data_IF_865055725420
#
_entry.id   IF_865055725420
#
_cell.length_a   1.000
_cell.length_b   1.000
_cell.length_c   1.000
_cell.angle_alpha   90.00
_cell.angle_beta   90.00
_cell.angle_gamma   90.00
#
_symmetry.space_group_name_H-M   'P 1'
#
loop_
_entity.id
_entity.type
_entity.pdbx_description
1 polymer ?
#
# COMPACT_ATOMS: atom_id res chain seq x y z
N UNK A 1 37.73 8.41 41.45
CA UNK A 1 37.55 7.73 40.05
C UNK A 1 35.86 8.23 39.91
N UNK A 2 35.84 9.00 38.72
CA UNK A 2 34.17 9.09 38.21
C UNK A 2 34.01 8.12 37.21
N UNK A 3 33.03 6.69 37.30
CA UNK A 3 32.16 6.17 36.67
C UNK A 3 31.26 6.87 35.68
N UNK A 4 31.67 6.92 34.37
CA UNK A 4 30.30 7.44 33.53
C UNK A 4 30.01 6.42 33.42
N UNK A 5 28.25 6.40 33.65
CA UNK A 5 27.48 4.83 32.98
C UNK A 5 27.16 5.51 31.52
N UNK A 6 27.54 4.77 30.72
CA UNK A 6 26.81 4.90 29.32
C UNK A 6 25.50 3.91 29.22
N UNK A 7 24.26 4.66 28.93
CA UNK A 7 23.12 4.67 29.25
C UNK A 7 22.93 3.95 27.38
N UNK A 8 22.97 2.45 27.01
CA UNK A 8 22.41 2.43 25.73
C UNK A 8 20.97 2.15 26.02
N UNK A 9 20.25 3.35 25.60
CA UNK A 9 18.80 3.31 25.12
C UNK A 9 18.74 2.16 23.69
N UNK A 10 18.36 1.14 24.13
CA UNK A 10 17.54 0.20 22.84
C UNK A 10 16.42 0.46 22.31
N UNK A 11 16.61 1.59 21.12
CA UNK A 11 15.04 1.58 20.22
C UNK A 11 14.50 0.40 20.56
N UNK A 12 13.29 0.38 20.96
CA UNK A 12 12.83 -0.94 20.30
C UNK A 12 11.44 -0.32 19.70
N UNK A 13 12.08 -0.11 18.52
CA UNK A 13 11.24 0.33 17.24
C UNK A 13 10.40 -1.31 16.72
N UNK A 14 9.21 -0.83 16.22
CA UNK A 14 8.69 -2.54 15.99
C UNK A 14 9.57 -2.86 15.03
N UNK A 15 9.63 -4.13 14.87
CA UNK A 15 10.62 -4.86 13.23
C UNK A 15 9.51 -4.48 12.35
N UNK A 16 10.05 -3.59 11.44
CA UNK A 16 9.35 -3.66 9.80
C UNK A 16 9.44 -4.91 8.88
N UNK A 17 8.25 -5.88 9.53
CA UNK A 17 8.33 -7.03 8.67
C UNK A 17 8.03 -5.86 7.34
N UNK A 18 8.98 -6.58 6.17
CA UNK A 18 9.22 -6.47 4.56
C UNK A 18 7.37 -6.92 3.97
N UNK A 19 7.53 -6.17 2.96
CA UNK A 19 5.80 -6.26 2.79
C UNK A 19 5.96 -7.63 2.05
N UNK A 20 4.90 -8.59 1.82
CA UNK A 20 4.64 -10.07 1.19
C UNK A 20 4.64 -8.96 -0.27
N UNK A 21 5.43 -9.67 -1.15
CA UNK A 21 5.16 -9.61 -2.99
C UNK A 21 4.34 -10.24 -3.62
N UNK A 22 3.40 -9.75 -4.41
CA UNK A 22 2.45 -10.20 -5.00
C UNK A 22 2.68 -10.27 -6.38
N UNK A 23 3.03 -11.57 -7.12
CA UNK A 23 3.25 -12.20 -8.40
C UNK A 23 2.21 -11.60 -9.37
N UNK A 24 2.14 -11.06 -10.42
CA UNK A 24 1.25 -10.81 -11.29
C UNK A 24 1.92 -11.00 -12.64
N UNK A 25 1.18 -12.17 -12.95
CA UNK A 25 1.90 -12.02 -14.92
C UNK A 25 0.72 -12.23 -15.57
N UNK A 26 1.09 -11.84 -17.03
CA UNK A 26 0.02 -11.70 -17.81
C UNK A 26 -1.07 -12.44 -18.24
N UNK A 27 -0.94 -13.28 -17.62
CA UNK A 27 -2.59 -14.62 -17.58
C UNK A 27 -2.81 -15.09 -15.95
N UNK A 28 -2.50 -13.84 -15.02
CA UNK A 28 -3.13 -13.81 -13.51
C UNK A 28 -4.59 -13.15 -13.76
N UNK A 29 -5.42 -13.88 -13.26
CA UNK A 29 -6.83 -13.66 -12.70
C UNK A 29 -7.15 -12.85 -11.65
N UNK A 30 -8.34 -12.00 -10.91
CA UNK A 30 -8.45 -11.30 -10.23
C UNK A 30 -7.63 -11.76 -8.97
N UNK A 31 -6.75 -11.37 -8.41
CA UNK A 31 -5.99 -11.10 -7.41
C UNK A 31 -6.72 -10.56 -5.83
N UNK A 32 -7.18 -11.24 -5.09
CA UNK A 32 -7.28 -10.52 -4.23
C UNK A 32 -6.30 -10.31 -2.93
N UNK A 33 -5.74 -9.05 -2.85
CA UNK A 33 -4.48 -8.41 -2.37
C UNK A 33 -4.93 -8.50 -1.05
N UNK A 34 -5.74 -8.62 -0.59
CA UNK A 34 -6.25 -8.55 1.00
C UNK A 34 -5.26 -9.48 1.89
N UNK A 35 -4.95 -10.79 1.86
CA UNK A 35 -4.14 -11.38 2.49
C UNK A 35 -2.90 -11.26 2.28
N UNK A 36 -2.00 -10.38 1.37
CA UNK A 36 -0.97 -9.67 1.38
C UNK A 36 -0.55 -8.47 1.83
N UNK A 37 -1.96 -7.47 2.20
CA UNK A 37 -1.81 -6.07 2.15
C UNK A 37 -1.61 -5.85 3.94
N UNK A 38 -0.75 -4.67 4.24
CA UNK A 38 -0.33 -4.04 5.42
C UNK A 38 -1.49 -3.18 5.79
N UNK A 39 -1.74 -2.94 6.22
CA UNK A 39 -2.63 -2.10 7.17
C UNK A 39 -2.58 -1.12 8.02
N UNK A 40 -1.80 0.20 8.12
CA UNK A 40 -1.50 1.17 9.25
C UNK A 40 -2.55 2.16 9.63
N UNK A 41 -2.85 1.69 10.72
CA UNK A 41 -4.25 2.57 11.19
C UNK A 41 -3.60 3.90 12.10
N UNK A 42 -4.03 4.97 12.17
CA UNK A 42 -3.81 6.29 12.74
C UNK A 42 -2.07 6.31 12.86
N UNK A 43 -1.49 6.24 11.86
CA UNK A 43 0.15 6.22 11.65
C UNK A 43 0.29 8.02 11.66
N UNK A 44 -0.85 8.64 12.13
CA UNK A 44 -1.13 10.70 11.34
C UNK A 44 -0.75 11.09 10.10
N UNK A 45 -0.22 11.92 10.08
CA UNK A 45 -0.23 12.64 8.59
C UNK A 45 0.74 12.06 7.80
N UNK A 46 1.56 11.30 7.85
CA UNK A 46 2.75 10.61 6.95
C UNK A 46 2.88 8.65 7.67
N UNK A 47 2.91 8.26 6.38
CA UNK A 47 3.35 6.81 6.59
C UNK A 47 4.80 6.69 5.91
N UNK A 48 5.87 5.77 6.83
CA UNK A 48 7.09 5.42 6.72
C UNK A 48 7.25 4.37 6.31
N UNK A 49 7.55 3.51 5.21
CA UNK A 49 7.48 2.11 5.24
C UNK A 49 8.93 1.87 4.36
N UNK A 50 9.17 0.59 4.73
CA UNK A 50 10.07 -0.57 3.63
C UNK A 50 9.37 -0.99 2.76
N UNK A 51 9.90 -0.91 1.43
CA UNK A 51 9.53 -1.86 0.41
C UNK A 51 9.67 -2.71 -0.27
N UNK A 52 9.07 -3.80 -0.23
CA UNK A 52 9.46 -5.19 -0.97
C UNK A 52 10.83 -5.19 -1.76
N UNK A 53 11.49 -5.83 -1.40
CA UNK A 53 12.91 -6.19 -2.32
C UNK A 53 12.62 -5.95 -3.60
N UNK A 54 13.60 -5.01 -4.32
CA UNK A 54 13.52 -4.99 -6.13
C UNK A 54 14.51 -5.96 -6.78
N UNK A 55 14.12 -5.82 -7.99
CA UNK A 55 15.05 -7.10 -8.92
C UNK A 55 16.81 -7.14 -8.09
N UNK A 56 17.35 -6.31 -7.66
CA UNK A 56 18.33 -6.12 -7.16
C UNK A 56 18.88 -6.76 -5.41
N UNK A 57 17.71 -7.19 -5.12
CA UNK A 57 17.29 -7.67 -3.67
C UNK A 57 17.31 -6.68 -2.59
N UNK A 58 17.29 -4.69 -3.29
CA UNK A 58 17.35 -3.91 -1.99
C UNK A 58 15.83 -3.82 -1.82
N UNK A 59 16.24 -3.05 -0.83
CA UNK A 59 14.79 -2.37 0.09
C UNK A 59 15.23 -0.88 0.09
N UNK A 60 14.19 -0.27 0.03
CA UNK A 60 14.28 1.22 -0.13
C UNK A 60 13.03 2.18 0.94
N UNK A 61 12.87 2.87 1.47
CA UNK A 61 12.78 4.05 2.29
C UNK A 61 11.50 4.94 1.82
N UNK A 62 10.26 4.13 1.50
CA UNK A 62 8.71 5.23 0.97
C UNK A 62 8.39 5.90 2.22
N UNK A 63 8.37 7.39 1.65
CA UNK A 63 7.67 8.27 2.87
C UNK A 63 6.21 8.98 1.94
N UNK A 64 5.11 8.68 2.51
CA UNK A 64 3.97 9.10 1.79
C UNK A 64 2.95 10.01 2.52
N UNK A 65 2.69 11.09 2.30
CA UNK A 65 1.44 12.08 2.97
C UNK A 65 0.57 12.16 2.70
N UNK A 66 -0.78 12.66 2.94
CA UNK A 66 -2.10 12.18 2.63
C UNK A 66 -2.03 13.89 1.89
N UNK A 67 -3.13 13.76 0.63
CA UNK A 67 -3.27 14.89 -0.38
C UNK A 67 -3.78 16.33 0.54
N UNK A 68 -4.67 15.96 1.57
CA UNK A 68 -5.25 16.75 2.57
C UNK A 68 -4.27 16.83 3.61
N UNK A 69 -4.13 18.22 3.39
CA UNK A 69 -3.49 18.42 4.85
C UNK A 69 -4.21 18.34 6.60
N UNK A 70 -3.76 18.22 7.15
CA UNK A 70 -4.08 17.49 8.32
C UNK A 70 -4.88 16.64 8.31
N UNK A 71 -5.13 16.06 7.59
CA UNK A 71 -5.93 14.53 7.79
C UNK A 71 -4.52 13.47 8.08
N UNK A 72 -5.64 12.86 8.95
CA UNK A 72 -5.40 10.84 9.09
C UNK A 72 -5.86 9.98 9.08
N UNK A 73 -5.53 9.34 7.42
CA UNK A 73 -6.39 8.32 6.92
C UNK A 73 -5.22 6.98 7.51
N UNK A 74 -6.29 6.06 7.26
CA UNK A 74 -6.10 4.94 7.36
C UNK A 74 -4.71 4.45 6.27
N UNK A 75 -3.86 3.69 5.99
CA UNK A 75 -2.53 3.36 4.54
C UNK A 75 -3.05 1.93 4.71
N UNK A 76 -2.58 1.47 3.61
CA UNK A 76 -2.52 -0.02 2.73
C UNK A 76 -1.47 0.43 2.11
N UNK A 77 -0.53 -1.01 2.70
CA UNK A 77 0.89 -1.07 1.68
C UNK A 77 0.43 -2.69 0.81
N UNK A 78 1.10 -2.79 -0.20
CA UNK A 78 1.59 -3.78 -0.50
C UNK A 78 2.12 -3.70 -1.91
N UNK A 79 2.67 -5.11 -2.06
CA UNK A 79 4.09 -5.04 -2.84
C UNK A 79 3.68 -6.03 -4.32
N UNK A 80 3.94 -5.43 -6.08
CA UNK A 80 3.52 -6.19 -6.67
C UNK A 80 4.57 -6.46 -7.75
N UNK A 81 5.04 -7.96 -8.23
CA UNK A 81 6.17 -8.01 -8.83
C UNK A 81 5.44 -8.37 -10.37
N UNK A 82 6.03 -8.53 -11.43
CA UNK A 82 5.92 -8.49 -12.98
C UNK A 82 6.71 -9.57 -13.08
N UNK A 83 5.92 -10.97 -12.79
CA UNK A 83 6.68 -11.97 -13.23
C UNK A 83 6.93 -12.33 -15.08
N UNK A 84 6.22 -11.74 -15.95
CA UNK A 84 6.61 -11.64 -17.01
C UNK A 84 7.49 -10.91 -17.51
N UNK A 85 7.94 -10.86 -19.13
CA UNK A 85 9.48 -10.33 -19.58
C UNK A 85 9.29 -8.57 -20.43
N UNK A 86 7.38 -8.92 -20.13
CA UNK A 86 7.33 -7.60 -20.54
C UNK A 86 6.34 -6.52 -19.80
N UNK A 87 6.01 -5.58 -19.86
CA UNK A 87 5.20 -4.62 -18.72
C UNK A 87 3.91 -4.82 -18.97
N UNK A 88 3.44 -5.17 -17.99
CA UNK A 88 1.31 -5.27 -17.55
C UNK A 88 1.00 -4.37 -17.30
N UNK A 89 -0.20 -4.08 -17.80
CA UNK A 89 -1.01 -3.22 -17.40
C UNK A 89 -2.40 -4.11 -16.13
N UNK A 90 -2.38 -3.41 -15.14
CA UNK A 90 -3.86 -4.18 -14.16
C UNK A 90 -4.48 -2.96 -13.52
N UNK A 91 -5.51 -3.58 -13.35
CA UNK A 91 -6.47 -2.44 -12.66
C UNK A 91 -6.53 -2.97 -11.11
N UNK A 92 -6.17 -1.59 -10.13
CA UNK A 92 -6.11 -2.04 -8.76
C UNK A 92 -8.12 -1.73 -8.71
N UNK A 93 -9.09 -2.51 -7.90
CA UNK A 93 -10.81 -2.32 -8.06
C UNK A 93 -11.00 -2.43 -6.15
N UNK A 94 -11.12 -0.99 -5.71
CA UNK A 94 -11.90 -1.30 -4.50
C UNK A 94 -13.39 -1.24 -4.81
N UNK A 95 -14.45 -2.25 -4.15
CA UNK A 95 -15.80 -2.15 -4.69
C UNK A 95 -16.56 -0.91 -3.54
N UNK A 96 -17.11 -0.17 -3.88
CA UNK A 96 -17.53 0.72 -2.76
C UNK A 96 -18.87 0.10 -2.32
N UNK A 97 -19.60 -0.35 -2.73
CA UNK A 97 -20.80 -1.40 -2.75
C UNK A 97 -20.62 -2.82 -1.41
N UNK A 98 -19.43 -3.36 -1.18
CA UNK A 98 -19.37 -4.10 -0.27
C UNK A 98 -20.15 -4.07 0.94
N UNK A 99 -20.73 -5.38 1.04
CA UNK A 99 -21.74 -5.21 2.82
C UNK A 99 -20.66 -5.47 3.92
N UNK A 100 -20.22 -5.96 3.48
CA UNK A 100 -18.48 -6.30 4.38
C UNK A 100 -17.71 -5.06 4.90
N UNK A 101 -18.17 -4.67 6.09
CA UNK A 101 -17.36 -3.53 6.92
C UNK A 101 -18.53 -2.65 6.75
N UNK A 102 -19.92 -2.56 5.89
CA UNK A 102 -20.89 -1.59 6.24
C UNK A 102 -21.80 -1.65 7.32
N UNK A 103 -21.68 -0.68 8.49
CA UNK A 103 -22.26 -0.91 9.62
C UNK A 103 -23.92 -0.46 9.32
N UNK A 104 -24.59 -1.97 10.25
CA UNK A 104 -26.34 -1.99 9.72
C UNK A 104 -26.75 -0.76 10.40
N UNK A 105 -26.26 0.00 10.67
CA UNK A 105 -27.24 1.36 11.20
C UNK A 105 -26.95 2.64 10.53
N UNK A 106 -25.63 2.39 10.20
CA UNK A 106 -25.33 4.05 9.32
C UNK A 106 -24.37 3.18 8.02
N UNK A 107 -24.34 2.27 6.86
CA UNK A 107 -24.00 2.12 6.11
C UNK A 107 -23.59 2.58 4.96
N UNK A 108 -22.05 2.73 4.94
CA UNK A 108 -21.69 3.78 4.08
C UNK A 108 -21.74 2.89 2.56
N UNK A 109 -22.75 3.64 1.60
CA UNK A 109 -23.06 2.86 0.58
C UNK A 109 -22.51 4.19 -0.54
N UNK A 110 -21.75 3.71 -1.44
CA UNK A 110 -21.07 4.74 -1.91
C UNK A 110 -20.63 5.65 -1.80
N UNK A 111 -19.52 5.24 -0.54
CA UNK A 111 -18.27 6.22 0.37
C UNK A 111 -17.03 5.21 -0.28
N UNK A 112 -16.07 6.51 -1.27
CA UNK A 112 -14.70 6.60 -1.55
C UNK A 112 -14.43 5.88 -0.62
N UNK A 113 -13.18 4.58 -1.32
CA UNK A 113 -12.79 3.50 -0.09
C UNK A 113 -11.05 3.59 -0.60
N UNK A 114 -10.84 4.25 -1.63
CA UNK A 114 -9.35 4.57 -2.26
C UNK A 114 -9.47 6.46 -2.62
N UNK A 115 -8.78 7.25 -1.52
CA UNK A 115 -8.60 8.64 -1.67
C UNK A 115 -7.39 8.37 -2.88
N UNK A 116 -5.97 7.82 -2.81
CA UNK A 116 -4.87 8.19 -3.31
C UNK A 116 -3.99 6.43 -3.60
N UNK A 117 -3.61 6.48 -4.47
CA UNK A 117 -2.80 5.03 -4.95
C UNK A 117 -0.71 5.90 -5.15
N UNK A 118 -0.13 5.67 -4.59
CA UNK A 118 1.02 6.61 -4.60
C UNK A 118 1.66 5.24 -4.90
N UNK A 119 3.08 5.07 -6.19
CA UNK A 119 3.60 3.95 -6.73
C UNK A 119 4.74 3.84 -5.60
N UNK A 120 5.94 2.97 -5.38
CA UNK A 120 7.04 3.11 -5.32
C UNK A 120 7.99 3.52 -5.86
N UNK A 121 7.54 3.28 -7.19
CA UNK A 121 8.27 3.12 -8.19
C UNK A 121 7.66 2.85 -9.85
N UNK A 122 8.42 3.59 -10.97
CA UNK A 122 7.77 3.64 -12.25
C UNK A 122 6.80 4.61 -12.42
N UNK A 123 5.46 4.54 -12.96
CA UNK A 123 4.29 5.72 -13.54
C UNK A 123 3.18 5.77 -12.42
N UNK A 124 2.67 7.24 -12.37
CA UNK A 124 1.76 7.17 -11.78
C UNK A 124 0.34 6.15 -11.70
N UNK A 125 -0.18 5.49 -10.93
CA UNK A 125 -1.49 5.13 -11.16
C UNK A 125 -2.83 6.30 -11.80
N UNK A 126 -3.61 5.93 -12.63
CA UNK A 126 -4.70 6.69 -13.75
C UNK A 126 -5.61 6.34 -12.57
N UNK A 127 -6.36 7.14 -12.31
CA UNK A 127 -8.01 6.90 -11.74
C UNK A 127 -8.81 6.65 -12.85
N UNK A 128 -9.43 5.42 -13.02
CA UNK A 128 -10.66 5.44 -13.75
C UNK A 128 -11.89 5.92 -13.41
N UNK A 129 -12.67 6.79 -13.84
CA UNK A 129 -14.23 6.64 -13.77
C UNK A 129 -14.93 5.81 -14.25
N UNK A 130 -15.40 5.15 -12.85
CA UNK A 130 -16.64 3.82 -12.93
C UNK A 130 -17.11 4.19 -11.38
N UNK A 131 -18.69 3.91 -11.95
CA UNK A 131 -19.69 3.88 -10.99
C UNK A 131 -20.27 3.17 -10.02
N UNK A 132 -19.71 3.25 -8.29
CA UNK A 132 -19.46 2.12 -7.68
C UNK A 132 -18.66 1.44 -7.39
N UNK A 133 -17.26 1.87 -7.93
CA UNK A 133 -15.89 1.19 -7.55
C UNK A 133 -15.09 2.38 -7.59
N UNK A 134 -13.71 2.16 -7.06
CA UNK A 134 -12.46 3.07 -6.75
C UNK A 134 -11.82 2.43 -7.56
N UNK A 135 -11.16 2.90 -8.72
CA UNK A 135 -10.19 2.06 -9.92
C UNK A 135 -9.11 2.67 -10.23
N UNK A 136 -8.09 2.01 -10.34
CA UNK A 136 -7.05 2.57 -10.77
C UNK A 136 -6.29 1.87 -11.50
N UNK A 137 -5.62 2.18 -12.77
CA UNK A 137 -4.92 1.55 -13.76
C UNK A 137 -3.32 1.64 -13.08
N UNK A 138 -3.00 0.29 -13.09
CA UNK A 138 -1.53 0.08 -12.65
C UNK A 138 -0.11 -0.17 -14.31
N UNK A 139 0.16 0.22 -14.38
CA UNK A 139 1.74 0.12 -15.56
C UNK A 139 2.69 -0.23 -14.55
N UNK A 140 3.02 -1.85 -14.44
CA UNK A 140 3.72 -2.52 -13.97
C UNK A 140 4.73 -3.14 -14.54
N UNK A 141 6.60 -2.44 -14.13
CA UNK A 141 7.44 -2.88 -15.17
C UNK A 141 8.02 -4.55 -15.00
N UNK A 142 8.64 -5.16 -16.21
CA UNK A 142 9.28 -6.16 -15.59
C UNK A 142 10.30 -6.16 -14.35
N UNK A 143 10.31 -7.17 -13.61
CA UNK A 143 10.98 -7.58 -12.24
C UNK A 143 9.82 -7.19 -10.86
#
# INVERSE_FOLDING_TARGET
MAVLALSVVALNGPAALALGTIEVGRDSERIDIAPFASVHKGTGDRLQIETAAGTDGLTDRLSVSPTLQGATPNWVAFALRNVSDTRIERWLVADRYSLFGSGIIWPRLDARQIEQVTPSIGFLPEALPFDGSDVYRLTIEPG
#
